data_IF_762378263680
#
_entry.id   IF_762378263680
#
_cell.length_a   1.000
_cell.length_b   1.000
_cell.length_c   1.000
_cell.angle_alpha   90.00
_cell.angle_beta   90.00
_cell.angle_gamma   90.00
#
_symmetry.space_group_name_H-M   'P 1'
#
loop_
_entity.id
_entity.type
_entity.pdbx_description
1 polymer ?
#
# COMPACT_ATOMS: atom_id res chain seq x y z
N UNK A 1 28.18 -30.49 -28.14
CA UNK A 1 28.35 -29.24 -27.81
C UNK A 1 28.24 -28.93 -26.08
N UNK A 2 29.17 -29.15 -25.19
CA UNK A 2 29.06 -29.61 -23.50
C UNK A 2 28.72 -27.87 -23.41
N UNK A 3 27.67 -28.06 -22.47
CA UNK A 3 28.16 -26.78 -21.91
C UNK A 3 28.50 -27.23 -20.12
N UNK A 4 29.18 -25.98 -20.10
CA UNK A 4 30.47 -26.08 -18.91
C UNK A 4 29.25 -25.93 -17.36
N UNK A 5 29.36 -26.98 -16.76
CA UNK A 5 28.41 -26.52 -15.41
C UNK A 5 28.21 -25.22 -14.81
N UNK A 6 27.04 -24.83 -14.59
CA UNK A 6 26.67 -23.48 -13.64
C UNK A 6 27.30 -23.35 -13.03
N UNK A 7 28.11 -22.00 -12.95
CA UNK A 7 28.37 -21.96 -11.12
C UNK A 7 27.33 -21.75 -10.48
N UNK A 8 27.51 -21.94 -9.46
CA UNK A 8 26.55 -21.49 -8.28
C UNK A 8 27.08 -20.32 -7.50
N UNK A 9 25.95 -19.63 -7.36
CA UNK A 9 26.04 -18.47 -6.34
C UNK A 9 25.27 -18.44 -5.03
N UNK A 10 25.92 -18.47 -3.73
CA UNK A 10 25.15 -18.09 -2.47
C UNK A 10 24.13 -17.23 -2.54
N UNK A 11 22.79 -17.23 -2.21
CA UNK A 11 21.85 -15.84 -2.74
C UNK A 11 21.28 -16.10 -0.70
N UNK A 12 20.35 -15.26 0.03
CA UNK A 12 19.69 -15.14 0.65
C UNK A 12 18.00 -15.09 -0.03
N UNK A 13 17.53 -16.04 0.59
CA UNK A 13 16.16 -16.20 0.24
C UNK A 13 14.90 -14.75 0.95
N UNK A 14 15.03 -13.81 -0.33
CA UNK A 14 13.77 -12.19 0.61
C UNK A 14 12.79 -12.98 0.92
N UNK A 15 12.27 -14.36 0.35
CA UNK A 15 10.46 -14.97 0.89
C UNK A 15 11.01 -15.62 2.14
N UNK A 16 12.17 -16.24 2.41
CA UNK A 16 12.27 -17.00 3.92
C UNK A 16 13.42 -17.18 4.51
N UNK A 17 14.36 -15.86 4.51
CA UNK A 17 15.34 -15.65 4.79
C UNK A 17 16.91 -16.78 4.74
N UNK A 18 16.60 -17.79 4.30
CA UNK A 18 17.70 -18.97 3.99
C UNK A 18 18.93 -18.77 3.04
N UNK A 19 20.03 -19.32 3.20
CA UNK A 19 20.88 -19.58 2.35
C UNK A 19 20.77 -20.73 1.03
N UNK A 20 20.34 -20.49 0.52
CA UNK A 20 20.72 -21.23 -0.92
C UNK A 20 21.37 -21.31 -1.85
N UNK A 21 21.99 -21.90 -2.93
CA UNK A 21 22.52 -21.78 -4.07
C UNK A 21 21.78 -21.74 -5.11
N UNK A 22 21.74 -20.64 -6.08
CA UNK A 22 21.51 -20.79 -7.49
C UNK A 22 22.22 -20.31 -8.58
N UNK A 23 21.85 -21.31 -9.74
CA UNK A 23 23.08 -21.09 -11.13
C UNK A 23 22.99 -20.20 -11.95
N UNK A 24 22.48 -19.07 -10.76
CA UNK A 24 22.07 -17.45 -11.97
C UNK A 24 22.90 -16.60 -11.36
N UNK A 25 23.74 -15.71 -11.51
CA UNK A 25 24.00 -14.48 -11.11
C UNK A 25 22.85 -13.65 -10.67
N UNK A 26 23.18 -13.32 -9.31
CA UNK A 26 21.97 -12.50 -8.43
C UNK A 26 21.97 -11.31 -9.19
N UNK A 27 20.44 -10.26 -9.62
CA UNK A 27 21.16 -8.87 -10.16
C UNK A 27 20.41 -8.05 -8.70
N UNK A 28 21.46 -7.28 -8.86
CA UNK A 28 21.14 -5.83 -7.96
C UNK A 28 19.93 -5.33 -7.93
N UNK A 29 19.18 -5.10 -6.92
CA UNK A 29 17.28 -4.74 -6.70
C UNK A 29 16.64 -5.42 -7.25
N UNK A 30 16.78 -7.16 -7.47
CA UNK A 30 16.06 -8.23 -7.91
C UNK A 30 15.83 -8.99 -6.53
N UNK A 31 14.61 -9.19 -5.96
CA UNK A 31 14.26 -10.15 -5.06
C UNK A 31 14.53 -11.94 -5.54
N UNK A 32 15.43 -12.65 -5.37
CA UNK A 32 16.17 -13.85 -4.92
C UNK A 32 15.29 -14.59 -4.25
N UNK A 33 14.66 -15.76 -4.81
CA UNK A 33 13.86 -16.63 -3.80
C UNK A 33 14.69 -18.26 -3.97
N UNK A 34 15.08 -19.15 -2.87
CA UNK A 34 15.54 -20.35 -2.89
C UNK A 34 14.50 -21.30 -3.86
N UNK A 35 14.73 -22.23 -4.31
CA UNK A 35 14.32 -23.14 -5.34
C UNK A 35 12.75 -23.71 -4.50
N UNK A 36 12.65 -23.36 -3.24
CA UNK A 36 11.23 -24.03 -2.81
C UNK A 36 9.83 -22.77 -2.94
N UNK A 37 10.87 -22.07 -1.94
CA UNK A 37 10.19 -20.24 -2.15
C UNK A 37 9.64 -19.87 -3.67
N UNK A 38 10.34 -20.44 -4.97
CA UNK A 38 10.28 -20.12 -6.50
C UNK A 38 8.82 -21.19 -6.77
N UNK A 39 9.26 -22.44 -6.36
CA UNK A 39 8.17 -23.11 -6.75
C UNK A 39 6.51 -22.75 -6.21
N UNK A 40 6.88 -22.35 -5.05
CA UNK A 40 5.13 -21.99 -4.47
C UNK A 40 5.19 -20.77 -5.12
N UNK A 41 5.43 -19.93 -5.35
CA UNK A 41 5.37 -18.29 -6.07
C UNK A 41 4.41 -19.02 -7.64
N UNK A 42 5.08 -19.78 -8.00
CA UNK A 42 4.67 -20.75 -9.69
C UNK A 42 3.95 -21.16 -9.29
N UNK A 43 3.91 -21.84 -8.27
CA UNK A 43 2.15 -23.02 -8.22
C UNK A 43 0.79 -21.49 -7.67
N UNK A 44 0.99 -20.82 -6.87
CA UNK A 44 0.35 -19.58 -6.91
C UNK A 44 0.10 -19.11 -7.93
N UNK A 45 0.76 -18.42 -8.70
CA UNK A 45 0.73 -17.77 -9.85
C UNK A 45 -0.26 -18.62 -10.96
N UNK A 46 -0.04 -19.99 -11.12
CA UNK A 46 -0.95 -20.59 -12.25
C UNK A 46 -1.91 -21.10 -11.24
N UNK A 47 -2.34 -21.29 -10.03
CA UNK A 47 -3.92 -21.38 -8.94
C UNK A 47 -4.43 -20.11 -9.83
N UNK A 48 -3.92 -18.69 -9.29
CA UNK A 48 -4.68 -17.53 -9.51
C UNK A 48 -4.58 -17.26 -11.27
N UNK A 49 -4.52 -17.67 -12.11
CA UNK A 49 -4.46 -17.47 -13.16
C UNK A 49 -5.97 -18.66 -13.78
N UNK A 50 -5.23 -19.80 -13.14
CA UNK A 50 -6.80 -20.64 -13.38
C UNK A 50 -8.06 -20.00 -12.51
N UNK A 51 -7.95 -19.18 -11.92
CA UNK A 51 -9.12 -19.03 -10.92
C UNK A 51 -9.90 -17.49 -12.12
N UNK A 52 -8.80 -16.80 -12.20
CA UNK A 52 -8.88 -15.58 -13.17
C UNK A 52 -9.67 -15.86 -14.44
N UNK A 53 -9.07 -17.28 -14.82
CA UNK A 53 -9.59 -17.46 -16.26
C UNK A 53 -11.50 -18.36 -15.90
N UNK A 54 -11.63 -18.77 -14.77
CA UNK A 54 -13.14 -18.79 -14.70
C UNK A 54 -13.70 -17.47 -13.97
N UNK A 55 -13.24 -16.56 -13.51
CA UNK A 55 -14.06 -15.75 -12.42
C UNK A 55 -14.24 -14.65 -13.41
N UNK A 56 -12.97 -14.03 -14.54
CA UNK A 56 -12.87 -13.26 -16.17
C UNK A 56 -13.81 -13.99 -16.69
N UNK A 57 -14.69 -12.38 -17.23
CA UNK A 57 -15.62 -13.08 -18.38
C UNK A 57 -16.29 -11.32 -18.20
N UNK A 58 -16.82 -11.20 -19.39
CA UNK A 58 -18.16 -10.22 -19.74
C UNK A 58 -19.16 -10.38 -19.63
N UNK A 59 -19.80 -10.21 -17.90
CA UNK A 59 -20.76 -10.43 -17.60
C UNK A 59 -22.05 -9.21 -17.68
N UNK A 60 -23.37 -9.83 -18.35
CA UNK A 60 -24.39 -8.67 -18.51
C UNK A 60 -25.23 -9.04 -16.90
N UNK A 61 -25.07 -7.73 -16.27
CA UNK A 61 -25.86 -8.15 -14.62
C UNK A 61 -26.96 -7.12 -14.86
N UNK A 62 -28.44 -7.08 -14.48
CA UNK A 62 -29.01 -5.72 -13.86
C UNK A 62 -28.70 -5.37 -12.57
N UNK A 63 -28.58 -4.71 -11.79
CA UNK A 63 -28.60 -3.69 -10.94
C UNK A 63 -29.88 -4.13 -10.37
N UNK A 64 -29.68 -4.65 -8.97
CA UNK A 64 -30.94 -4.54 -7.80
C UNK A 64 -31.66 -3.42 -7.58
N UNK A 65 -30.45 -2.15 -7.32
CA UNK A 65 -30.66 -0.95 -6.52
C UNK A 65 -31.08 -0.12 -7.81
N UNK A 66 -30.65 0.16 -8.98
CA UNK A 66 -30.91 1.04 -9.95
C UNK A 66 -31.90 0.43 -11.46
N UNK A 67 -31.76 -1.19 -11.68
CA UNK A 67 -31.67 -1.29 -12.60
C UNK A 67 -31.08 -1.22 -14.27
N UNK A 68 -29.93 -0.50 -14.06
CA UNK A 68 -29.17 -0.42 -14.67
C UNK A 68 -28.52 -1.82 -14.69
N UNK A 69 -28.53 -2.13 -16.79
CA UNK A 69 -27.75 -2.97 -17.18
C UNK A 69 -26.21 -2.49 -17.33
N UNK A 70 -25.45 -3.55 -16.25
CA UNK A 70 -24.15 -3.04 -16.55
C UNK A 70 -23.26 -4.34 -17.10
N UNK A 71 -22.21 -4.07 -17.69
CA UNK A 71 -20.74 -5.30 -17.71
C UNK A 71 -19.98 -4.85 -17.01
N UNK A 72 -19.85 -6.82 -16.31
CA UNK A 72 -18.67 -6.92 -15.04
C UNK A 72 -18.03 -7.57 -15.83
N UNK A 73 -16.51 -7.17 -15.89
CA UNK A 73 -14.96 -8.14 -16.03
C UNK A 73 -14.95 -8.86 -14.50
N UNK A 74 -15.77 -9.32 -13.68
CA UNK A 74 -15.38 -9.89 -12.49
C UNK A 74 -16.52 -10.71 -11.59
N UNK A 75 -17.09 -11.62 -11.71
CA UNK A 75 -18.43 -12.40 -10.95
C UNK A 75 -17.45 -12.10 -9.66
N UNK A 76 -18.24 -11.49 -8.38
CA UNK A 76 -17.62 -11.72 -7.00
C UNK A 76 -18.38 -12.86 -6.56
N UNK A 77 -17.09 -13.57 -5.66
CA UNK A 77 -17.08 -14.75 -5.42
C UNK A 77 -17.62 -14.88 -4.08
N UNK A 78 -18.13 -13.88 -3.30
CA UNK A 78 -18.84 -14.22 -1.83
C UNK A 78 -19.89 -13.34 -2.36
N UNK A 79 -21.25 -13.89 -1.61
CA UNK A 79 -22.64 -13.44 -1.63
C UNK A 79 -22.57 -12.42 -3.03
N UNK A 80 -23.94 -12.75 -3.99
CA UNK A 80 -23.92 -12.14 -4.65
C UNK A 80 -24.77 -10.61 -5.14
N UNK A 81 -24.29 -9.64 -4.13
CA UNK A 81 -24.83 -8.27 -4.62
C UNK A 81 -24.86 -7.83 -6.26
N UNK A 82 -25.76 -8.53 -6.70
CA UNK A 82 -25.69 -7.45 -8.24
C UNK A 82 -26.31 -5.83 -8.20
N UNK A 83 -25.11 -5.38 -8.06
CA UNK A 83 -24.77 -3.92 -8.07
C UNK A 83 -23.82 -3.54 -8.86
N UNK A 84 -24.77 -2.24 -9.67
CA UNK A 84 -23.69 -1.61 -10.47
C UNK A 84 -22.55 -1.30 -9.26
N UNK A 85 -21.11 -1.27 -9.42
CA UNK A 85 -19.92 -0.63 -9.16
C UNK A 85 -20.69 1.21 -7.95
N UNK A 86 -21.14 1.71 -9.30
CA UNK A 86 -21.51 3.04 -8.26
C UNK A 86 -23.02 2.70 -7.45
N UNK A 87 -23.86 1.79 -7.19
CA UNK A 87 -24.79 1.55 -6.64
C UNK A 87 -23.96 0.89 -5.50
N UNK A 88 -23.20 -0.04 -5.33
CA UNK A 88 -22.08 -0.95 -4.85
C UNK A 88 -21.40 0.00 -3.60
N UNK A 89 -20.78 1.48 -4.03
CA UNK A 89 -19.70 2.17 -3.37
C UNK A 89 -21.18 2.87 -2.41
N UNK A 90 -21.97 3.64 -2.91
CA UNK A 90 -23.23 3.55 -2.47
C UNK A 90 -23.72 3.41 -1.42
N UNK A 91 -24.06 2.02 -1.06
CA UNK A 91 -24.70 1.04 -0.42
C UNK A 91 -23.43 0.39 0.58
N UNK A 92 -22.15 0.12 0.10
CA UNK A 92 -21.35 -0.33 1.62
C UNK A 92 -20.50 1.22 2.09
N UNK A 93 -20.41 2.13 1.46
CA UNK A 93 -20.00 3.18 2.37
C UNK A 93 -18.38 3.14 2.17
N UNK A 94 -17.58 3.48 1.12
CA UNK A 94 -16.57 3.41 1.41
C UNK A 94 -15.35 2.88 1.99
N UNK A 95 -15.28 1.45 1.02
CA UNK A 95 -14.16 0.47 1.74
C UNK A 95 -13.17 1.56 2.17
N UNK A 96 -12.36 1.61 2.99
CA UNK A 96 -11.73 2.39 3.74
C UNK A 96 -10.18 1.84 2.57
N UNK A 97 -9.92 2.55 2.31
CA UNK A 97 -8.48 2.32 1.11
C UNK A 97 -7.67 2.35 2.06
N UNK A 98 -7.20 1.04 1.98
CA UNK A 98 -5.86 0.55 2.98
C UNK A 98 -4.51 1.13 2.76
N UNK A 99 -4.27 1.92 1.46
CA UNK A 99 -3.04 2.66 0.97
C UNK A 99 -3.36 3.85 1.25
N UNK A 100 -4.12 4.24 1.41
CA UNK A 100 -4.24 5.82 1.95
C UNK A 100 -4.11 6.19 3.58
N UNK A 101 -3.01 5.88 4.09
CA UNK A 101 -2.99 6.58 5.56
C UNK A 101 -3.42 7.83 5.90
N UNK A 102 -5.03 8.00 5.57
CA UNK A 102 -5.16 9.26 6.03
C UNK A 102 -5.21 8.84 7.75
N UNK A 103 -4.28 9.90 8.22
CA UNK A 103 -3.95 10.72 9.60
C UNK A 103 -5.10 11.41 9.51
N UNK A 104 -6.07 11.14 10.54
CA UNK A 104 -7.09 11.75 10.63
C UNK A 104 -6.68 13.20 10.71
N UNK A 105 -7.07 14.23 9.76
CA UNK A 105 -6.13 15.54 9.79
C UNK A 105 -7.41 16.26 10.65
N UNK A 106 -7.41 16.14 11.98
CA UNK A 106 -7.93 16.80 13.06
C UNK A 106 -7.45 18.20 12.80
N UNK A 107 -8.26 19.32 12.14
CA UNK A 107 -7.54 20.53 12.59
C UNK A 107 -8.11 21.02 13.75
N UNK A 108 -7.13 21.44 14.64
CA UNK A 108 -7.53 22.09 15.96
C UNK A 108 -6.72 23.40 15.70
N UNK A 109 -7.55 24.03 16.87
CA UNK A 109 -6.90 24.90 16.85
C UNK A 109 -6.37 25.65 18.32
N UNK A 110 -4.54 25.89 18.08
CA UNK A 110 -4.02 25.91 19.28
C UNK A 110 -3.81 27.43 19.40
N UNK A 111 -2.99 27.94 20.63
CA UNK A 111 -2.72 29.03 20.95
C UNK A 111 -1.32 29.46 21.08
N UNK A 112 -0.71 30.30 20.35
CA UNK A 112 0.99 30.46 20.36
C UNK A 112 1.42 30.46 21.60
N UNK A 113 2.48 29.53 22.44
CA UNK A 113 2.62 30.11 23.77
C UNK A 113 3.59 31.67 23.56
N UNK A 114 4.38 31.70 22.77
CA UNK A 114 4.97 33.26 22.01
C UNK A 114 4.45 34.29 22.12
N UNK A 115 3.47 34.32 20.99
CA UNK A 115 2.73 35.70 20.31
C UNK A 115 1.02 35.54 20.83
N UNK A 116 0.36 34.35 21.07
CA UNK A 116 -0.55 34.27 22.00
C UNK A 116 -1.49 34.44 20.27
N UNK A 117 -0.88 34.25 19.40
CA UNK A 117 -1.79 34.34 18.25
C UNK A 117 -2.61 32.64 18.44
N UNK A 118 -3.81 32.65 17.86
CA UNK A 118 -4.63 31.32 17.79
C UNK A 118 -4.41 30.58 16.06
N UNK A 119 -3.85 30.07 15.76
CA UNK A 119 -3.59 28.96 14.21
C UNK A 119 -4.53 27.53 14.17
N UNK A 120 -4.34 27.50 13.25
CA UNK A 120 -4.94 25.90 13.04
C UNK A 120 -4.18 25.27 12.53
N UNK A 121 -3.83 24.14 13.41
CA UNK A 121 -3.36 23.33 12.28
C UNK A 121 -3.46 21.42 12.57
N UNK A 122 -2.84 20.97 11.60
CA UNK A 122 -3.29 19.47 11.38
C UNK A 122 -2.87 17.89 11.93
N UNK A 123 -2.20 18.55 13.15
CA UNK A 123 -1.77 17.55 14.07
C UNK A 123 -2.07 18.17 15.25
N UNK A 124 -1.99 16.46 16.51
CA UNK A 124 -1.90 17.01 17.76
C UNK A 124 -0.75 17.42 18.47
N UNK A 125 -0.67 18.59 19.20
CA UNK A 125 0.56 18.70 20.12
C UNK A 125 0.76 17.72 20.75
N UNK A 126 1.34 17.23 21.65
CA UNK A 126 1.98 16.83 22.87
C UNK A 126 1.74 17.90 24.14
N UNK A 127 2.47 18.66 23.99
CA UNK A 127 1.92 19.95 25.08
C UNK A 127 1.77 20.65 24.35
N UNK A 128 0.05 21.20 24.69
CA UNK A 128 -1.04 22.37 24.23
C UNK A 128 -0.12 23.38 24.81
N UNK A 129 0.63 23.58 25.70
CA UNK A 129 1.44 24.71 26.35
C UNK A 129 2.04 25.43 25.87
N UNK A 130 2.99 24.62 25.00
CA UNK A 130 4.21 24.97 24.47
C UNK A 130 4.47 25.23 23.04
N UNK A 131 3.18 24.88 22.47
CA UNK A 131 3.08 25.00 20.87
C UNK A 131 3.12 26.65 20.52
N UNK A 132 3.84 26.52 19.59
CA UNK A 132 4.07 27.75 18.31
C UNK A 132 3.13 27.73 17.35
N UNK A 133 2.83 29.03 16.77
CA UNK A 133 2.43 29.23 15.18
C UNK A 133 3.79 28.87 14.48
N UNK A 134 3.57 28.62 12.97
CA UNK A 134 4.18 28.52 12.26
C UNK A 134 5.72 29.82 11.72
N UNK A 135 4.72 30.86 12.22
CA UNK A 135 5.72 31.91 12.03
C UNK A 135 6.79 32.22 13.10
N UNK A 136 6.51 31.67 14.61
CA UNK A 136 7.58 31.30 15.61
C UNK A 136 8.14 30.39 15.82
N UNK A 137 7.65 29.47 15.47
CA UNK A 137 8.53 28.32 15.11
C UNK A 137 9.38 28.44 14.15
N UNK A 138 9.21 28.85 12.89
CA UNK A 138 10.37 29.15 11.86
C UNK A 138 11.40 30.50 12.36
N UNK A 139 11.30 30.91 13.86
CA UNK A 139 12.09 32.21 14.19
C UNK A 139 12.93 31.44 14.88
N UNK A 140 12.39 30.38 15.94
CA UNK A 140 13.05 29.53 16.91
C UNK A 140 14.51 28.96 15.72
N UNK A 141 13.63 28.24 14.96
CA UNK A 141 14.80 27.73 14.16
C UNK A 141 16.18 28.44 13.44
N UNK A 142 16.02 29.29 13.53
CA UNK A 142 16.98 30.09 12.93
C UNK A 142 18.30 30.57 14.04
N UNK A 143 18.03 30.12 15.63
CA UNK A 143 19.64 29.84 15.78
C UNK A 143 20.28 28.94 15.62
N UNK A 144 21.68 29.44 14.83
CA UNK A 144 22.96 28.62 14.25
C UNK A 144 23.23 28.21 15.63
N UNK A 145 23.34 26.46 15.77
CA UNK A 145 24.17 26.19 16.26
C UNK A 145 24.39 24.69 15.53
N UNK A 146 24.68 25.11 14.29
CA UNK A 146 25.72 23.97 13.01
C UNK A 146 26.57 24.70 12.11
N UNK A 147 27.39 24.85 13.35
CA UNK A 147 29.15 24.92 13.24
C UNK A 147 29.60 23.99 14.20
N UNK A 148 29.78 22.73 13.41
CA UNK A 148 30.34 21.98 14.81
C UNK A 148 30.93 20.08 14.31
N UNK A 149 31.44 20.08 13.32
CA UNK A 149 31.54 18.53 13.11
C UNK A 149 31.49 18.74 11.67
#
# INVERSE_FOLDING_TARGET
MGQEPPTLHTIVCSMCGKEDQVPFKPTRGTAVLCRDCFEVKKKRKHRNREIMRKVAGRFKVICENCGTEVELNYRRATEPVKLCDDCHVKLKGKVPDRTRNKRLQVTISIVCCRCGKREYVNFVPEDPDKVLCRSCYMREQKTPENEGS
#
